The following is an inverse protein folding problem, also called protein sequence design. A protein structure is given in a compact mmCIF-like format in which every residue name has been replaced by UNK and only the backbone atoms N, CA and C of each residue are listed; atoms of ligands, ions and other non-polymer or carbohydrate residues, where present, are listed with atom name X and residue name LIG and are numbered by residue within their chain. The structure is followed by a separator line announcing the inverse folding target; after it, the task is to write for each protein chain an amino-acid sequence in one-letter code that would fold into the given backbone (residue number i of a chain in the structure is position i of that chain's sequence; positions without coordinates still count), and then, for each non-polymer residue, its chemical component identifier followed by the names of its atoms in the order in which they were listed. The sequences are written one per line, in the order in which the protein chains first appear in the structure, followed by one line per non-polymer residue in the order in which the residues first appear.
data_IF_719952324863
#
_entry.id   IF_719952324863
#
_cell.length_a   1.000
_cell.length_b   1.000
_cell.length_c   1.000
_cell.angle_alpha   90.00
_cell.angle_beta   90.00
_cell.angle_gamma   90.00
#
_symmetry.space_group_name_H-M   'P 1'
#
loop_
_entity.id
_entity.type
_entity.pdbx_description
1 polymer ?
#
# COMPACT_ATOMS: atom_id res chain seq x y z
N UNK A 1 20.78 -9.41 16.54
CA UNK A 1 19.39 -9.53 15.92
C UNK A 1 19.75 -9.81 14.57
N UNK A 2 19.33 -10.34 13.80
CA UNK A 2 19.16 -10.25 11.89
C UNK A 2 17.98 -9.21 11.54
N UNK A 3 18.48 -8.56 11.10
CA UNK A 3 17.76 -7.47 10.16
C UNK A 3 16.63 -8.11 9.47
N UNK A 4 15.17 -7.84 9.69
CA UNK A 4 14.36 -9.06 9.08
C UNK A 4 14.11 -8.02 7.90
N UNK A 5 14.76 -8.32 6.97
CA UNK A 5 14.92 -8.90 5.61
C UNK A 5 13.22 -8.44 4.59
N UNK A 6 12.91 -7.45 4.42
CA UNK A 6 11.32 -7.25 3.70
C UNK A 6 11.93 -7.39 2.21
N UNK A 7 11.49 -8.08 1.20
CA UNK A 7 11.29 -8.34 -0.17
C UNK A 7 10.72 -6.98 -0.65
N UNK A 8 11.41 -5.86 -1.67
CA UNK A 8 11.26 -5.39 -2.18
C UNK A 8 9.74 -5.09 -2.93
N UNK A 9 8.99 -4.09 -3.07
CA UNK A 9 7.71 -4.41 -3.57
C UNK A 9 7.54 -3.05 -4.57
N UNK A 10 7.02 -3.16 -5.94
CA UNK A 10 6.85 -1.02 -6.44
C UNK A 10 5.06 -1.43 -5.98
N UNK A 11 4.85 -0.11 -5.79
CA UNK A 11 3.52 -0.02 -5.75
C UNK A 11 2.87 1.20 -7.14
N UNK A 12 2.14 0.57 -7.90
CA UNK A 12 1.63 1.76 -8.50
C UNK A 12 0.19 2.08 -8.39
N UNK A 13 -0.12 3.21 -8.79
CA UNK A 13 -1.49 3.24 -7.95
C UNK A 13 -2.23 5.17 -8.84
N UNK A 14 -3.44 4.93 -9.00
CA UNK A 14 -4.30 6.11 -9.28
C UNK A 14 -3.69 7.23 -8.43
N UNK A 15 -3.94 8.74 -8.52
CA UNK A 15 -3.70 9.81 -8.02
C UNK A 15 -5.01 9.69 -6.40
N UNK A 16 -6.79 8.98 -7.07
CA UNK A 16 -7.43 8.84 -5.85
C UNK A 16 -6.93 8.08 -4.94
N UNK A 17 -5.69 7.19 -4.90
CA UNK A 17 -4.90 6.53 -3.84
C UNK A 17 -4.30 7.43 -3.05
N UNK A 18 -3.21 8.03 -3.33
CA UNK A 18 -2.46 9.04 -2.91
C UNK A 18 -3.38 10.10 -2.04
N UNK A 19 -4.06 10.74 -2.59
CA UNK A 19 -4.77 11.49 -2.04
C UNK A 19 -4.64 11.21 -0.34
N UNK A 20 -5.71 10.33 -0.22
CA UNK A 20 -6.29 9.70 0.86
C UNK A 20 -5.10 8.82 1.77
N UNK A 21 -4.42 8.23 1.05
CA UNK A 21 -3.18 7.37 1.69
C UNK A 21 -2.12 7.71 1.78
N UNK A 22 -1.40 7.93 2.74
CA UNK A 22 -0.32 9.00 3.11
C UNK A 22 1.23 7.66 3.08
N UNK A 23 1.56 8.29 2.41
CA UNK A 23 3.08 7.58 2.34
C UNK A 23 3.72 6.79 3.35
N UNK A 24 3.70 7.20 4.64
CA UNK A 24 3.73 6.50 6.03
C UNK A 24 2.84 5.26 6.30
N UNK A 25 1.51 5.14 5.88
CA UNK A 25 0.85 4.23 5.90
C UNK A 25 0.67 3.17 4.82
N UNK A 26 1.31 3.43 3.78
CA UNK A 26 1.85 2.57 2.53
C UNK A 26 2.52 1.23 3.17
N UNK A 27 3.39 0.96 4.05
CA UNK A 27 4.49 -0.33 4.37
C UNK A 27 3.76 -1.15 4.84
N UNK A 28 2.43 -0.53 6.02
CA UNK A 28 1.31 -1.46 6.55
C UNK A 28 0.34 -1.95 5.60
N UNK A 29 -0.24 -1.62 4.68
CA UNK A 29 -0.88 -1.93 4.02
C UNK A 29 -0.63 -2.86 2.85
N UNK A 30 0.61 -2.49 2.54
CA UNK A 30 1.47 -3.58 1.25
C UNK A 30 2.31 -4.63 2.07
N UNK A 31 2.79 -4.77 3.19
CA UNK A 31 3.63 -5.96 3.58
C UNK A 31 3.22 -6.87 4.95
N UNK A 32 1.92 -6.65 4.92
CA UNK A 32 1.21 -7.01 6.44
C UNK A 32 0.19 -8.66 5.60
N UNK A 33 1.24 -9.89 5.98
CA UNK A 33 0.84 -11.08 6.01
C UNK A 33 0.26 -11.81 5.40
N UNK A 34 0.97 -11.93 3.87
CA UNK A 34 1.21 -12.90 3.19
C UNK A 34 2.40 -13.83 3.11
N UNK A 35 2.69 -15.02 2.27
CA UNK A 35 3.91 -15.63 2.62
C UNK A 35 4.31 -15.53 0.38
N UNK A 36 5.61 -15.33 0.70
CA UNK A 36 6.03 -15.75 -0.96
C UNK A 36 6.10 -16.70 -1.60
N UNK A 37 5.65 -16.58 -2.83
CA UNK A 37 5.64 -15.47 -3.35
C UNK A 37 4.13 -14.78 -3.31
N UNK A 38 3.83 -13.56 -2.81
CA UNK A 38 2.39 -13.42 -1.88
C UNK A 38 1.79 -12.85 -3.53
N UNK A 39 0.58 -13.42 -3.71
CA UNK A 39 -0.18 -12.57 -4.61
C UNK A 39 -0.21 -11.15 -4.06
N UNK A 40 0.06 -9.90 -4.60
CA UNK A 40 -0.14 -8.85 -4.95
C UNK A 40 -1.92 -8.25 -4.43
N UNK A 41 -1.85 -7.88 -2.87
CA UNK A 41 -3.59 -8.06 -2.34
C UNK A 41 -3.40 -6.00 -2.26
N UNK A 42 -3.97 -6.27 -3.21
CA UNK A 42 -4.70 -4.58 -3.95
C UNK A 42 -5.55 -4.38 -2.51
N UNK A 43 -6.21 -5.31 -1.70
CA UNK A 43 -7.87 -4.64 -1.14
C UNK A 43 -7.87 -3.82 -0.23
N UNK A 44 -6.72 -4.21 0.66
CA UNK A 44 -6.37 -3.51 1.47
C UNK A 44 -5.86 -2.07 1.23
N UNK A 45 -5.77 -1.70 0.40
CA UNK A 45 -5.05 -0.12 -0.59
C UNK A 45 -6.35 0.13 -1.34
N UNK A 46 -7.08 -0.60 -1.63
CA UNK A 46 -8.55 -0.07 -2.56
C UNK A 46 -8.91 0.21 -1.01
N UNK A 47 -9.14 -0.33 0.00
CA UNK A 47 -10.24 -0.19 1.38
C UNK A 47 -10.08 1.12 2.16
N UNK A 48 -8.52 1.45 2.01
CA UNK A 48 -7.97 2.20 2.78
C UNK A 48 -8.32 3.41 1.88
N UNK A 49 -8.20 3.22 0.38
CA UNK A 49 -8.91 4.56 -0.13
C UNK A 49 -10.27 5.20 0.17
N UNK A 50 -11.26 3.69 -0.37
CA UNK A 50 -12.68 3.89 -0.03
C UNK A 50 -12.71 4.69 1.50
N UNK A 51 -12.04 4.21 2.18
CA UNK A 51 -12.49 4.55 3.67
C UNK A 51 -12.02 6.22 4.03
N UNK A 52 -10.95 6.45 3.29
CA UNK A 52 -10.33 8.01 3.33
C UNK A 52 -11.48 8.86 2.72
N UNK A 53 -11.95 8.59 1.10
CA UNK A 53 -12.81 9.06 0.58
C UNK A 53 -14.22 9.50 1.20
N UNK A 54 -14.44 8.60 1.73
CA UNK A 54 -15.76 8.17 2.52
C UNK A 54 -15.70 9.25 3.68
N UNK A 55 -14.71 9.58 4.58
CA UNK A 55 -14.23 10.36 5.83
C UNK A 55 -14.30 11.70 5.03
N UNK A 56 -13.72 12.32 3.90
CA UNK A 56 -13.90 13.51 3.09
C UNK A 56 -14.48 14.14 3.22
N UNK A 57 -15.81 13.12 2.39
CA UNK A 57 -16.99 13.66 1.29
C UNK A 57 -18.44 13.46 2.04
N UNK A 58 -18.33 12.95 3.38
CA UNK A 58 -19.39 12.32 4.05
C UNK A 58 -20.28 11.23 4.00
N UNK A 59 -19.26 10.10 2.72
CA UNK A 59 -20.08 8.96 2.47
C UNK A 59 -19.97 9.20 0.96
N UNK A 60 -19.50 10.27 0.22
CA UNK A 60 -19.24 10.39 -1.08
C UNK A 60 -18.18 9.63 -2.23
N UNK A 61 -17.72 8.65 -2.90
CA UNK A 61 -16.74 8.14 -3.47
C UNK A 61 -16.30 9.42 -4.89
N UNK A 62 -15.28 9.65 -4.93
CA UNK A 62 -15.40 10.76 -5.96
C UNK A 62 -14.22 10.38 -6.90
N UNK A 63 -13.70 9.18 -7.09
CA UNK A 63 -12.33 9.22 -7.89
C UNK A 63 -12.66 7.72 -8.26
N UNK A 64 -11.60 7.47 -9.21
CA UNK A 64 -11.55 6.46 -10.32
C UNK A 64 -9.93 5.27 -9.37
N UNK A 65 -9.98 4.39 -8.59
CA UNK A 65 -8.91 3.71 -7.18
C UNK A 65 -9.01 2.39 -8.58
N UNK A 66 -7.41 2.76 -8.69
CA UNK A 66 -7.04 1.34 -9.46
C UNK A 66 -5.55 1.40 -8.48
N UNK A 67 -4.86 0.21 -8.29
CA UNK A 67 -3.63 -0.22 -7.90
C UNK A 67 -2.87 -1.39 -8.52
N UNK A 68 -1.47 -1.48 -8.14
CA UNK A 68 -0.72 -2.60 -8.98
C UNK A 68 0.03 -2.70 -7.51
N UNK A 69 0.25 -4.18 -6.88
CA UNK A 69 1.83 -3.87 -6.60
C UNK A 69 2.51 -5.27 -6.85
N UNK A 70 3.57 -4.85 -7.29
CA UNK A 70 4.67 -5.75 -7.66
C UNK A 70 5.91 -6.29 -6.99
N UNK A 71 6.02 -7.44 -6.55
CA UNK A 71 6.97 -7.93 -5.73
C UNK A 71 8.29 -7.93 -7.14
N UNK A 72 9.28 -7.41 -6.11
CA UNK A 72 10.42 -7.62 -7.00
C UNK A 72 11.80 -8.19 -6.89
N UNK A 73 11.28 -9.46 -6.38
CA UNK A 73 12.11 -10.33 -5.93
C UNK A 73 13.45 -10.46 -5.26
N UNK A 74 14.02 -8.70 -4.94
CA UNK A 74 15.00 -8.26 -4.44
C UNK A 74 14.73 -7.88 -2.93
N UNK A 75 15.78 -8.02 -2.24
CA UNK A 75 16.02 -7.47 -0.60
C UNK A 75 16.23 -5.87 -1.12
N UNK A 76 15.34 -4.94 -0.34
CA UNK A 76 15.03 -3.79 -0.07
C UNK A 76 15.46 -3.15 1.63
N UNK A 77 16.70 -2.63 1.55
CA UNK A 77 16.66 -1.78 2.71
C UNK A 77 15.42 -0.51 2.90
N UNK A 78 14.43 -0.82 3.51
CA UNK A 78 13.63 0.54 4.09
C UNK A 78 14.70 1.18 5.30
N UNK A 79 14.67 2.54 4.36
CA UNK A 79 15.29 3.27 5.43
C UNK A 79 13.95 4.11 6.43
N UNK A 80 13.84 3.77 7.49
CA UNK A 80 13.02 4.09 8.55
C UNK A 80 13.82 5.24 9.35
N UNK A 81 13.57 6.23 8.92
CA UNK A 81 14.35 7.15 9.55
C UNK A 81 13.51 7.46 10.74
N UNK A 82 14.22 7.26 12.27
CA UNK A 82 13.65 7.13 13.55
C UNK A 82 13.44 7.96 14.18
#
# INVERSE_FOLDING_TARGET
MRPHMHKAKAVLASDGIWEVVGQKDLPSLVLDGAPWPIRADTAKLQSAAFEGWASLTGGGYRDDVTSMVIPLGCEAALAVDS
#
